data_IF_822185956020
#
_entry.id   IF_822185956020
#
_cell.length_a   1.000
_cell.length_b   1.000
_cell.length_c   1.000
_cell.angle_alpha   90.00
_cell.angle_beta   90.00
_cell.angle_gamma   90.00
#
_symmetry.space_group_name_H-M   'P 1'
#
loop_
_entity.id
_entity.type
_entity.pdbx_description
1 polymer ?
#
# COMPACT_ATOMS: atom_id res chain seq x y z
N UNK A 1 -16.80 -2.74 -16.03
CA UNK A 1 -17.48 -3.70 -16.07
C UNK A 1 -17.37 -4.73 -14.61
N UNK A 2 -18.87 -4.62 -13.82
CA UNK A 2 -18.15 -5.71 -11.96
C UNK A 2 -17.64 -7.21 -12.80
N UNK A 3 -17.06 -7.79 -12.60
CA UNK A 3 -16.24 -8.94 -12.67
C UNK A 3 -16.42 -10.11 -11.39
N UNK A 4 -17.51 -10.74 -11.71
CA UNK A 4 -17.67 -11.61 -10.46
C UNK A 4 -16.45 -12.75 -10.60
N UNK A 5 -16.03 -12.76 -9.34
CA UNK A 5 -14.54 -13.75 -9.27
C UNK A 5 -15.24 -15.35 -8.47
N UNK A 6 -16.56 -15.56 -8.79
CA UNK A 6 -16.60 -16.40 -7.93
C UNK A 6 -17.00 -17.73 -9.40
N UNK A 7 -16.83 -17.33 -10.30
CA UNK A 7 -17.24 -18.44 -11.22
C UNK A 7 -15.72 -18.20 -12.61
N UNK A 8 -15.27 -19.11 -13.17
CA UNK A 8 -14.55 -19.54 -14.22
C UNK A 8 -13.12 -19.81 -14.01
N UNK A 9 -11.84 -19.77 -14.27
CA UNK A 9 -10.63 -20.19 -13.67
C UNK A 9 -10.06 -18.78 -13.34
N UNK A 10 -9.69 -19.58 -12.00
CA UNK A 10 -8.87 -18.64 -10.91
C UNK A 10 -7.73 -17.39 -11.78
N UNK A 11 -7.15 -18.25 -12.23
CA UNK A 11 -5.78 -17.51 -12.86
C UNK A 11 -6.49 -16.36 -14.03
N UNK A 12 -7.71 -16.62 -14.57
CA UNK A 12 -7.78 -16.03 -15.94
C UNK A 12 -9.18 -14.90 -15.29
N UNK A 13 -9.36 -14.75 -14.18
CA UNK A 13 -9.92 -13.30 -13.16
C UNK A 13 -8.73 -12.60 -12.70
N UNK A 14 -7.92 -13.77 -11.86
CA UNK A 14 -7.08 -12.46 -11.29
C UNK A 14 -5.55 -11.65 -12.02
N UNK A 15 -5.33 -12.39 -13.54
CA UNK A 15 -4.08 -11.90 -14.20
C UNK A 15 -4.84 -10.48 -14.62
N UNK A 16 -6.10 -10.63 -15.43
CA UNK A 16 -6.80 -9.69 -15.91
C UNK A 16 -6.78 -8.14 -14.60
N UNK A 17 -7.30 -8.59 -14.01
CA UNK A 17 -8.01 -7.85 -12.59
C UNK A 17 -6.45 -7.08 -11.86
N UNK A 18 -5.33 -8.08 -12.07
CA UNK A 18 -4.13 -7.53 -11.28
C UNK A 18 -3.52 -6.71 -12.14
N UNK A 19 -3.58 -6.72 -13.78
CA UNK A 19 -2.91 -5.74 -14.40
C UNK A 19 -2.73 -4.56 -14.48
N UNK A 20 -4.22 -4.27 -14.36
CA UNK A 20 -4.66 -2.74 -14.40
C UNK A 20 -3.96 -2.23 -13.05
N UNK A 21 -3.89 -3.09 -11.96
CA UNK A 21 -3.54 -2.00 -10.74
C UNK A 21 -1.83 -2.09 -10.88
N UNK A 22 -1.35 -2.92 -11.21
CA UNK A 22 0.28 -3.00 -11.52
C UNK A 22 0.66 -1.62 -12.00
N UNK A 23 -0.25 -1.47 -13.52
CA UNK A 23 0.18 -0.44 -14.35
C UNK A 23 -0.02 1.10 -13.05
N UNK A 24 -1.11 1.05 -12.57
CA UNK A 24 -1.50 1.90 -11.67
C UNK A 24 -0.43 2.13 -10.51
N UNK A 25 0.04 0.94 -9.72
CA UNK A 25 1.28 1.44 -8.78
C UNK A 25 2.53 1.99 -9.55
N UNK A 26 2.39 1.42 -10.88
CA UNK A 26 3.37 1.97 -11.58
C UNK A 26 3.25 3.49 -12.18
N UNK A 27 2.38 3.89 -12.75
CA UNK A 27 2.15 5.00 -12.78
C UNK A 27 2.29 6.04 -11.16
N UNK A 28 1.72 6.13 -10.50
CA UNK A 28 1.70 6.46 -8.92
C UNK A 28 3.41 6.59 -8.58
N UNK A 29 4.41 5.54 -9.12
CA UNK A 29 5.45 6.06 -8.51
C UNK A 29 6.19 7.03 -9.66
N UNK A 30 5.78 7.08 -11.00
CA UNK A 30 6.02 7.85 -11.91
C UNK A 30 5.73 9.56 -11.35
N UNK A 31 4.46 9.18 -11.11
CA UNK A 31 3.50 10.69 -10.57
C UNK A 31 4.78 11.25 -9.43
N UNK A 32 5.00 10.33 -8.57
CA UNK A 32 5.61 11.00 -7.26
C UNK A 32 7.02 11.44 -7.74
N UNK A 33 7.80 10.94 -8.67
CA UNK A 33 8.76 11.65 -9.21
C UNK A 33 8.49 12.74 -9.89
N UNK A 34 7.53 13.29 -10.16
CA UNK A 34 7.40 14.06 -11.41
C UNK A 34 7.28 15.46 -10.58
N UNK A 35 6.50 14.96 -9.45
CA UNK A 35 6.27 16.14 -8.15
C UNK A 35 6.93 16.34 -7.51
N UNK A 36 7.90 15.27 -7.23
CA UNK A 36 9.43 16.05 -6.52
C UNK A 36 10.42 16.64 -7.69
N UNK A 37 10.25 16.35 -8.84
CA UNK A 37 10.97 17.43 -9.70
C UNK A 37 10.26 18.44 -10.53
N UNK A 38 9.12 19.12 -9.70
CA UNK A 38 8.63 20.12 -10.19
C UNK A 38 8.79 20.89 -9.16
N UNK A 39 8.74 20.71 -7.81
CA UNK A 39 8.63 21.63 -6.59
C UNK A 39 10.29 21.53 -6.87
N UNK A 40 11.25 20.59 -6.93
CA UNK A 40 12.41 20.67 -6.99
C UNK A 40 13.33 22.00 -8.03
N UNK A 41 12.97 21.62 -9.00
CA UNK A 41 13.09 23.00 -10.19
C UNK A 41 12.51 23.79 -9.88
N UNK A 42 11.18 24.02 -9.17
CA UNK A 42 10.39 25.58 -9.64
C UNK A 42 10.29 25.74 -8.54
N UNK A 43 10.65 26.04 -7.73
CA UNK A 43 10.60 26.27 -5.97
C UNK A 43 12.38 26.59 -5.77
N UNK A 44 12.83 25.18 -6.06
CA UNK A 44 14.24 25.20 -5.75
C UNK A 44 14.65 24.25 -4.12
N UNK A 45 15.78 23.73 -3.61
CA UNK A 45 15.88 23.14 -2.91
C UNK A 45 15.73 23.33 -1.52
N UNK A 46 15.23 24.27 -1.14
CA UNK A 46 15.04 24.84 0.43
C UNK A 46 13.23 24.01 0.20
N UNK A 47 12.75 24.20 -0.70
CA UNK A 47 10.88 24.26 -0.91
C UNK A 47 11.35 22.39 -0.75
N UNK A 48 12.13 22.26 -1.84
CA UNK A 48 12.46 20.30 -1.84
C UNK A 48 12.72 19.50 -0.19
N UNK A 49 13.99 20.07 0.40
CA UNK A 49 13.87 20.05 1.51
C UNK A 49 12.93 19.88 2.45
N UNK A 50 12.07 21.10 2.58
CA UNK A 50 10.82 21.18 3.55
C UNK A 50 9.91 20.32 3.38
N UNK A 51 9.99 20.03 1.90
CA UNK A 51 8.71 19.10 1.61
C UNK A 51 9.06 17.45 2.48
N UNK A 52 10.28 17.19 2.27
CA UNK A 52 11.35 16.35 2.43
C UNK A 52 11.16 15.87 3.81
N UNK A 53 11.47 16.44 4.37
CA UNK A 53 11.59 17.05 5.79
C UNK A 53 9.75 16.25 6.62
N UNK A 54 8.96 16.40 6.38
CA UNK A 54 8.01 16.29 6.48
C UNK A 54 7.27 14.70 5.79
N UNK A 55 7.82 14.58 4.98
CA UNK A 55 7.48 13.09 4.11
C UNK A 55 7.11 11.77 5.10
N UNK A 56 7.72 11.54 6.33
CA UNK A 56 7.56 11.06 7.64
C UNK A 56 5.72 10.93 7.89
N UNK A 57 5.31 12.08 8.38
CA UNK A 57 4.35 12.69 8.35
C UNK A 57 3.01 12.56 7.49
N UNK A 58 3.67 12.35 6.47
CA UNK A 58 2.83 12.84 5.16
C UNK A 58 2.29 10.95 4.82
N UNK A 59 3.68 10.82 4.90
CA UNK A 59 3.66 8.58 5.09
C UNK A 59 2.90 8.26 5.98
N UNK A 60 2.65 8.55 7.18
CA UNK A 60 2.40 7.73 8.08
C UNK A 60 0.56 8.34 8.16
N UNK A 61 -0.21 9.37 8.07
CA UNK A 61 -1.46 9.46 7.54
C UNK A 61 -1.97 8.58 6.19
N UNK A 62 -1.14 8.49 5.26
CA UNK A 62 -1.70 7.96 3.87
C UNK A 62 -1.75 6.14 4.51
N UNK A 63 -0.63 5.66 4.93
CA UNK A 63 -0.80 4.38 5.44
C UNK A 63 -2.14 3.58 5.95
N UNK A 64 -2.17 4.89 7.37
CA UNK A 64 -3.24 4.50 8.19
C UNK A 64 -4.17 4.40 6.92
N UNK A 65 -4.76 6.08 6.30
CA UNK A 65 -6.10 5.96 5.02
C UNK A 65 -6.21 4.55 4.61
N UNK A 66 -5.52 4.49 4.02
CA UNK A 66 -4.92 3.21 2.84
C UNK A 66 -5.44 2.00 3.53
N UNK A 67 -5.23 1.50 5.07
CA UNK A 67 -4.96 0.50 5.88
C UNK A 67 -6.90 0.46 6.09
N UNK A 68 -6.97 1.60 6.75
CA UNK A 68 -8.53 1.51 7.00
C UNK A 68 -9.28 1.29 5.77
N UNK A 69 -8.89 2.08 4.94
CA UNK A 69 -9.89 1.78 3.29
C UNK A 69 -9.89 0.47 2.88
N UNK A 70 -8.76 0.39 2.83
CA UNK A 70 -9.03 -1.63 2.12
C UNK A 70 -9.38 -2.43 2.98
N UNK A 71 -9.43 -2.40 4.34
CA UNK A 71 -9.60 -3.52 5.89
C UNK A 71 -11.38 -3.16 5.21
N UNK A 72 -11.96 -1.55 5.32
CA UNK A 72 -13.86 -1.98 5.52
C UNK A 72 -13.89 -1.68 4.28
N UNK A 73 -13.44 -2.26 2.79
CA UNK A 73 -13.68 -2.89 1.61
C UNK A 73 -13.97 -4.28 1.26
N UNK A 74 -12.92 -4.87 2.70
CA UNK A 74 -13.40 -6.21 2.18
C UNK A 74 -14.46 -7.36 3.05
N UNK A 75 -15.55 -6.88 3.61
CA UNK A 75 -16.77 -6.82 3.71
C UNK A 75 -17.33 -6.79 2.91
N UNK A 76 -17.48 -5.61 2.24
CA UNK A 76 -18.23 -5.34 1.27
C UNK A 76 -18.00 -6.18 0.17
N UNK A 77 -16.71 -6.71 -0.46
CA UNK A 77 -16.58 -7.89 -1.40
C UNK A 77 -16.80 -8.86 -0.67
N UNK A 78 -17.04 -9.70 0.69
CA UNK A 78 -17.51 -10.84 1.01
C UNK A 78 -19.40 -10.85 1.14
N UNK A 79 -20.22 -9.39 0.89
CA UNK A 79 -21.22 -9.33 0.61
C UNK A 79 -21.45 -9.73 -0.64
N UNK A 80 -20.58 -9.17 -1.54
CA UNK A 80 -20.86 -8.98 -3.16
C UNK A 80 -20.81 -10.62 -3.33
N UNK A 81 -19.73 -10.92 -3.24
CA UNK A 81 -19.66 -13.05 -3.07
C UNK A 81 -20.61 -13.87 -2.54
N UNK A 82 -21.73 -13.16 -1.60
CA UNK A 82 -22.71 -14.04 -0.67
C UNK A 82 -23.87 -13.58 -1.70
N UNK A 83 -23.83 -12.88 -2.80
CA UNK A 83 -24.97 -12.34 -3.35
C UNK A 83 -26.22 -11.82 -2.81
N UNK A 84 -25.59 -11.06 -1.06
CA UNK A 84 -26.26 -10.02 -0.59
C UNK A 84 -26.57 -8.62 -0.75
N UNK A 85 -26.92 -8.28 -1.76
CA UNK A 85 -26.99 -6.83 -1.94
C UNK A 85 -27.75 -5.91 -1.17
N UNK A 86 -28.49 -6.30 -0.34
CA UNK A 86 -28.68 -5.07 1.50
C UNK A 86 -27.61 -5.37 2.07
N UNK A 87 -27.67 -6.28 2.15
CA UNK A 87 -26.34 -6.12 3.46
C UNK A 87 -24.70 -5.44 2.60
N UNK A 88 -24.87 -5.75 1.44
CA UNK A 88 -23.48 -4.84 0.74
C UNK A 88 -23.96 -3.65 0.82
N UNK A 89 -24.86 -2.95 0.76
CA UNK A 89 -25.56 -1.63 0.68
C UNK A 89 -25.26 -0.97 1.86
N UNK A 90 -25.67 -2.04 2.87
CA UNK A 90 -25.04 -1.57 4.53
C UNK A 90 -23.82 -1.25 4.44
N UNK A 91 -22.84 -2.44 4.18
CA UNK A 91 -21.63 -2.01 4.40
C UNK A 91 -21.04 -0.96 3.83
N UNK A 92 -21.28 -0.68 2.52
CA UNK A 92 -20.93 0.38 1.95
C UNK A 92 -21.07 1.55 2.68
N UNK A 93 -22.36 1.81 3.17
CA UNK A 93 -22.69 3.18 4.19
C UNK A 93 -22.09 3.05 5.45
N UNK A 94 -21.53 1.97 5.81
CA UNK A 94 -21.02 1.85 6.86
C UNK A 94 -19.30 2.13 6.62
N UNK A 95 -19.20 1.62 5.74
CA UNK A 95 -17.41 2.16 5.19
C UNK A 95 -17.37 3.65 5.24
N UNK A 96 -18.82 4.12 4.84
CA UNK A 96 -18.48 5.39 4.74
C UNK A 96 -18.37 6.86 5.84
N UNK A 97 -19.30 5.86 6.87
CA UNK A 97 -19.60 6.53 8.44
C UNK A 97 -18.07 6.38 9.01
N UNK A 98 -17.79 4.98 9.42
CA UNK A 98 -16.33 5.15 9.63
C UNK A 98 -15.19 5.61 8.99
N UNK A 99 -15.00 5.79 7.66
CA UNK A 99 -13.82 6.74 7.39
C UNK A 99 -14.29 7.82 7.43
N UNK A 100 -15.59 8.50 7.64
CA UNK A 100 -15.77 9.93 7.76
C UNK A 100 -15.18 9.86 9.42
N UNK A 101 -15.45 8.91 10.27
CA UNK A 101 -15.32 9.25 11.56
C UNK A 101 -13.63 9.26 11.59
N UNK A 102 -13.26 8.85 11.06
CA UNK A 102 -11.69 8.20 11.10
C UNK A 102 -11.04 9.20 10.74
N UNK A 103 -11.20 9.81 9.68
CA UNK A 103 -10.36 10.63 8.59
C UNK A 103 -10.51 12.23 9.37
N UNK A 104 -11.74 12.71 10.44
CA UNK A 104 -12.09 13.48 11.14
C UNK A 104 -11.04 13.15 12.29
N UNK A 105 -11.27 12.79 13.14
CA UNK A 105 -10.15 11.85 14.15
C UNK A 105 -8.87 12.12 14.05
N UNK A 106 -8.59 11.47 12.70
CA UNK A 106 -6.72 11.58 12.47
C UNK A 106 -6.43 13.34 12.66
N UNK A 107 -7.53 14.10 11.29
CA UNK A 107 -7.62 15.94 10.86
C UNK A 107 -7.68 16.21 12.28
N UNK A 108 -8.53 15.56 13.13
CA UNK A 108 -8.23 16.54 14.80
C UNK A 108 -6.62 16.24 15.41
N UNK A 109 -6.47 14.83 15.55
CA UNK A 109 -4.78 14.63 16.22
C UNK A 109 -3.77 14.92 15.60
N UNK A 110 -4.19 15.53 14.38
CA UNK A 110 -2.82 16.63 13.71
C UNK A 110 -2.82 17.59 14.19
N UNK A 111 -4.01 17.92 13.97
CA UNK A 111 -3.96 19.58 14.45
C UNK A 111 -3.59 20.30 15.66
N UNK A 112 -3.54 19.00 16.98
CA UNK A 112 -3.30 18.71 18.27
C UNK A 112 -1.67 18.96 18.31
N UNK A 113 -1.13 17.88 17.74
CA UNK A 113 0.29 17.50 17.58
C UNK A 113 1.30 18.07 16.66
N UNK A 114 0.73 18.46 15.37
CA UNK A 114 1.72 19.21 14.21
C UNK A 114 3.02 19.67 15.03
N UNK A 115 2.57 20.44 15.52
CA UNK A 115 3.98 21.63 16.66
C UNK A 115 4.72 21.00 17.08
N UNK A 116 4.50 20.35 18.35
CA UNK A 116 5.42 19.53 19.06
C UNK A 116 5.95 17.91 17.98
N UNK A 117 5.40 17.77 16.72
CA UNK A 117 5.98 16.71 16.20
C UNK A 117 7.05 17.65 15.35
N UNK A 118 6.47 18.86 14.26
CA UNK A 118 7.74 19.55 14.02
C UNK A 118 9.11 19.83 14.60
N UNK A 119 8.82 20.76 15.72
CA UNK A 119 9.72 20.53 17.13
C UNK A 119 10.90 19.20 17.25
N UNK A 120 10.00 18.80 17.55
CA UNK A 120 11.00 16.64 17.92
C UNK A 120 11.43 16.55 15.98
N UNK A 121 11.77 16.51 14.86
CA UNK A 121 12.03 16.13 14.05
C UNK A 121 13.25 17.41 13.63
N UNK A 122 13.22 18.09 14.31
CA UNK A 122 14.76 19.27 14.18
C UNK A 122 14.68 19.65 13.17
N UNK A 123 13.37 20.59 12.55
CA UNK A 123 13.30 21.72 11.05
C UNK A 123 13.78 22.61 11.64
N UNK A 124 14.97 22.83 10.70
CA UNK A 124 15.54 24.21 10.10
C UNK A 124 13.97 25.50 10.52
N UNK A 125 14.58 26.73 10.81
CA UNK A 125 13.74 27.31 11.62
C UNK A 125 13.32 27.94 9.82
N UNK A 126 14.50 27.84 9.04
CA UNK A 126 13.81 28.34 7.88
C UNK A 126 13.11 27.53 6.78
N UNK A 127 12.57 26.44 7.25
CA UNK A 127 12.03 25.61 6.40
C UNK A 127 10.67 25.05 7.15
N UNK A 128 10.41 26.08 8.50
CA UNK A 128 9.78 25.66 9.20
C UNK A 128 8.46 25.99 8.34
N UNK A 129 7.95 27.21 8.13
CA UNK A 129 7.23 27.76 7.60
C UNK A 129 6.46 26.83 6.09
N UNK A 130 6.87 26.39 5.48
CA UNK A 130 7.11 25.59 4.41
C UNK A 130 6.49 24.31 4.45
N UNK A 131 7.45 23.97 5.75
CA UNK A 131 7.25 22.71 6.02
C UNK A 131 5.62 22.52 6.90
N UNK A 132 5.20 23.38 7.72
CA UNK A 132 3.89 23.41 8.38
C UNK A 132 3.20 23.64 7.50
N UNK A 133 3.06 24.44 6.17
CA UNK A 133 1.64 24.58 5.51
C UNK A 133 1.36 23.38 4.54
N UNK A 134 2.31 22.99 4.43
CA UNK A 134 2.59 21.55 3.15
C UNK A 134 1.87 20.54 3.88
N UNK A 135 1.99 20.31 5.28
CA UNK A 135 1.25 19.17 6.08
C UNK A 135 -0.14 19.60 6.28
N UNK A 136 -0.03 20.82 6.92
CA UNK A 136 -1.54 21.24 7.11
C UNK A 136 -2.48 21.30 6.13
N UNK A 137 -1.96 21.43 5.18
CA UNK A 137 -2.79 21.51 3.26
C UNK A 137 -3.35 19.85 3.14
N UNK A 138 -2.28 19.05 3.52
CA UNK A 138 -2.71 17.63 3.45
C UNK A 138 -3.66 17.63 4.29
N UNK A 139 -3.05 17.46 5.44
CA UNK A 139 -3.95 16.76 6.67
C UNK A 139 -5.38 16.97 6.30
N UNK A 140 -5.23 18.64 6.34
CA UNK A 140 -7.34 19.27 6.15
C UNK A 140 -7.56 18.53 4.66
N UNK A 141 -7.00 18.15 3.20
CA UNK A 141 -6.94 17.11 2.40
C UNK A 141 -7.38 15.95 2.57
N UNK A 142 -6.92 15.34 3.98
CA UNK A 142 -7.26 13.31 4.10
C UNK A 142 -8.48 13.56 3.71
N UNK A 143 -9.82 13.97 3.94
CA UNK A 143 -10.95 13.51 3.57
C UNK A 143 -10.94 13.33 2.20
N UNK A 144 -10.58 13.76 1.14
CA UNK A 144 -10.95 13.50 -0.55
C UNK A 144 -9.71 12.30 -0.42
N UNK A 145 -8.24 12.00 -0.09
CA UNK A 145 -7.86 11.52 0.18
C UNK A 145 -8.39 10.24 0.51
N UNK A 146 -9.29 9.89 1.30
CA UNK A 146 -9.84 8.87 2.43
C UNK A 146 -11.01 9.12 1.63
N UNK A 147 -11.75 9.56 0.57
CA UNK A 147 -13.18 8.99 -0.38
C UNK A 147 -12.36 8.63 -1.29
N UNK A 148 -11.47 9.07 -1.66
CA UNK A 148 -10.73 8.52 -3.19
C UNK A 148 -10.31 7.25 -2.98
N UNK A 149 -9.62 6.87 -1.59
CA UNK A 149 -9.05 4.94 -1.21
C UNK A 149 -10.14 4.39 -1.10
N UNK A 150 -11.40 4.99 -0.30
CA UNK A 150 -12.65 4.03 -0.25
C UNK A 150 -13.41 3.78 -1.70
N UNK A 151 -13.58 4.84 -2.08
CA UNK A 151 -14.79 4.50 -3.68
C UNK A 151 -13.48 3.69 -4.03
N UNK A 152 -12.29 4.00 -4.77
CA UNK A 152 -11.40 2.47 -5.37
C UNK A 152 -11.65 1.60 -5.18
N UNK A 153 -11.27 1.23 -3.83
CA UNK A 153 -11.08 -0.08 -2.65
C UNK A 153 -13.03 -0.94 -3.10
N UNK A 154 -13.92 -0.01 -2.81
CA UNK A 154 -15.25 -0.30 -2.95
C UNK A 154 -15.46 -1.18 -4.90
N UNK A 155 -15.08 -0.36 -5.60
CA UNK A 155 -14.88 -0.80 -6.94
C UNK A 155 -14.07 -1.88 -7.11
N UNK A 156 -12.95 -1.89 -6.47
CA UNK A 156 -12.11 -2.63 -6.59
C UNK A 156 -12.09 -4.26 -5.95
N UNK A 157 -13.27 -4.38 -5.09
CA UNK A 157 -14.28 -5.26 -4.34
C UNK A 157 -15.00 -5.79 -4.64
N UNK A 158 -15.48 -4.91 -5.70
CA UNK A 158 -16.58 -5.39 -6.40
C UNK A 158 -16.01 -6.30 -8.21
N UNK A 159 -14.72 -6.46 -8.36
CA UNK A 159 -14.11 -6.46 -9.24
C UNK A 159 -13.69 -5.96 -10.28
N UNK A 160 -13.95 -4.27 -10.22
CA UNK A 160 -13.61 -3.68 -10.81
C UNK A 160 -12.19 -2.52 -10.95
N UNK A 161 -10.96 -3.04 -11.46
CA UNK A 161 -9.88 -2.60 -11.26
C UNK A 161 -9.32 -1.11 -12.13
N UNK A 162 -9.97 -1.48 -13.29
CA UNK A 162 -9.71 -0.32 -14.46
C UNK A 162 -10.39 1.13 -14.37
N UNK A 163 -11.35 1.09 -13.65
CA UNK A 163 -11.93 2.18 -13.49
C UNK A 163 -11.21 2.92 -12.30
N UNK A 164 -10.75 2.42 -11.56
CA UNK A 164 -10.06 3.18 -10.60
C UNK A 164 -8.59 3.74 -11.13
N UNK A 165 -8.05 3.06 -12.03
CA UNK A 165 -6.72 3.25 -12.80
C UNK A 165 -7.22 4.34 -13.23
N UNK A 166 -8.29 4.45 -14.39
CA UNK A 166 -8.52 5.70 -15.37
C UNK A 166 -8.53 7.09 -14.62
N UNK A 167 -9.37 7.09 -13.32
CA UNK A 167 -9.64 7.89 -12.51
C UNK A 167 -7.61 8.33 -11.66
N UNK A 168 -7.21 7.48 -11.26
CA UNK A 168 -5.72 7.53 -10.83
C UNK A 168 -4.73 8.39 -12.38
N UNK A 169 -4.92 8.01 -13.20
CA UNK A 169 -4.32 8.81 -14.27
C UNK A 169 -4.62 10.13 -14.59
N UNK A 170 -6.05 10.15 -14.96
CA UNK A 170 -6.90 11.50 -14.87
C UNK A 170 -6.23 12.10 -14.17
N UNK A 171 -6.46 11.83 -12.39
CA UNK A 171 -6.34 13.07 -11.33
C UNK A 171 -4.52 13.02 -11.56
N UNK A 172 -3.72 12.74 -11.83
CA UNK A 172 -2.02 12.74 -11.85
C UNK A 172 -1.86 13.95 -12.86
N UNK A 173 -2.54 13.63 -14.07
CA UNK A 173 -2.95 14.61 -15.02
C UNK A 173 -2.99 15.73 -14.65
N UNK A 174 -4.03 16.15 -13.71
CA UNK A 174 -4.85 17.42 -13.01
C UNK A 174 -3.80 18.10 -12.07
N UNK A 175 -3.42 17.18 -11.47
CA UNK A 175 -2.43 17.50 -10.23
C UNK A 175 -0.89 18.06 -10.69
N UNK A 176 -0.63 17.56 -12.17
CA UNK A 176 0.79 17.72 -12.41
C UNK A 176 0.09 19.38 -13.30
N UNK A 177 -0.50 19.41 -13.68
CA UNK A 177 -1.41 20.86 -14.24
C UNK A 177 -1.81 21.81 -13.00
N UNK A 178 -2.32 22.10 -12.46
CA UNK A 178 -2.96 22.62 -10.72
C UNK A 178 -1.09 23.08 -10.55
N UNK A 179 -0.53 21.79 -10.18
CA UNK A 179 0.85 22.11 -9.65
C UNK A 179 1.48 23.13 -10.76
N UNK A 180 1.78 23.06 -11.80
CA UNK A 180 2.52 23.97 -12.52
C UNK A 180 1.81 25.64 -12.14
N UNK A 181 0.50 25.44 -12.57
CA UNK A 181 -0.56 26.93 -12.96
C UNK A 181 -0.14 27.66 -11.03
N UNK A 182 -0.61 26.36 -9.97
CA UNK A 182 -0.20 27.06 -8.69
C UNK A 182 1.19 27.65 -8.24
N UNK A 183 1.91 27.14 -8.96
CA UNK A 183 3.43 27.33 -8.09
C UNK A 183 4.11 28.44 -9.37
N UNK A 184 3.49 28.69 -10.84
CA UNK A 184 4.36 29.31 -11.86
C UNK A 184 3.26 30.49 -11.40
N UNK A 185 2.30 30.58 -12.14
CA UNK A 185 1.39 31.53 -12.33
C UNK A 185 0.88 32.28 -11.34
N UNK A 186 0.47 31.56 -9.92
CA UNK A 186 -0.13 32.11 -9.02
C UNK A 186 1.19 32.55 -7.95
N UNK A 187 2.82 31.66 -7.82
CA UNK A 187 3.35 31.82 -7.06
C UNK A 187 3.24 31.23 -5.48
N UNK A 188 2.17 30.62 -5.61
CA UNK A 188 2.00 29.88 -4.41
C UNK A 188 2.96 29.23 -3.38
N UNK A 189 4.06 28.78 -4.53
CA UNK A 189 5.16 28.23 -3.67
C UNK A 189 4.70 26.70 -3.16
N UNK A 190 4.96 25.77 -2.49
CA UNK A 190 4.73 24.76 -1.53
C UNK A 190 3.61 24.28 -1.52
N UNK A 191 2.91 25.13 -0.51
CA UNK A 191 1.20 25.35 -1.06
C UNK A 191 0.65 24.85 -1.77
N UNK A 192 1.25 25.43 -2.77
CA UNK A 192 0.45 25.00 -4.42
C UNK A 192 0.47 24.13 -4.56
N UNK A 193 1.74 23.00 -4.39
CA UNK A 193 2.20 21.77 -4.83
C UNK A 193 1.03 20.87 -3.61
N UNK A 194 0.63 21.16 -2.82
CA UNK A 194 -0.14 20.56 -1.61
C UNK A 194 -1.09 20.74 -1.89
N UNK A 195 -1.73 22.11 -2.29
CA UNK A 195 -3.36 22.68 -2.90
C UNK A 195 -3.75 21.39 -4.02
N UNK A 196 -2.50 21.35 -5.15
CA UNK A 196 -3.01 20.32 -6.80
C UNK A 196 -3.20 19.19 -5.85
N UNK A 197 -2.24 18.58 -5.61
CA UNK A 197 -2.26 16.97 -4.54
C UNK A 197 -3.99 16.87 -4.25
N UNK A 198 -4.12 17.83 -2.99
CA UNK A 198 -5.93 17.64 -3.05
C UNK A 198 -6.90 18.13 -3.31
N UNK A 199 -6.78 18.71 -3.89
CA UNK A 199 -7.37 19.14 -5.31
C UNK A 199 -7.89 18.26 -6.44
N UNK A 200 -6.82 17.26 -6.67
CA UNK A 200 -6.87 16.18 -7.72
C UNK A 200 -7.30 15.35 -7.34
N UNK A 201 -6.98 14.91 -5.73
CA UNK A 201 -7.80 13.48 -4.90
C UNK A 201 -9.34 14.15 -4.81
N UNK A 202 -9.78 15.22 -4.51
CA UNK A 202 -10.97 14.97 -4.04
C UNK A 202 -11.93 15.17 -5.99
N UNK A 203 -11.09 15.56 -6.91
CA UNK A 203 -12.06 15.55 -8.48
C UNK A 203 -11.35 13.94 -8.40
N UNK A 204 -10.72 13.18 -8.55
CA UNK A 204 -11.17 11.84 -8.27
C UNK A 204 -12.14 10.98 -8.03
N UNK A 205 -12.40 11.44 -6.58
CA UNK A 205 -13.30 10.72 -5.60
C UNK A 205 -14.79 11.41 -6.23
N UNK A 206 -14.79 12.82 -6.64
CA UNK A 206 -15.90 13.02 -7.03
C UNK A 206 -16.50 12.14 -9.11
N UNK A 207 -15.30 11.81 -9.69
CA UNK A 207 -15.19 11.08 -10.73
C UNK A 207 -16.00 9.70 -10.38
N UNK A 208 -15.18 8.75 -8.97
CA UNK A 208 -15.62 7.58 -8.36
C UNK A 208 -17.24 7.92 -8.26
N UNK A 209 -17.42 8.98 -7.63
CA UNK A 209 -18.94 9.20 -6.94
C UNK A 209 -19.82 8.72 -8.41
N UNK A 210 -19.64 9.96 -9.21
CA UNK A 210 -20.22 10.18 -10.83
C UNK A 210 -20.14 8.53 -11.34
N UNK A 211 -19.26 7.49 -11.54
CA UNK A 211 -19.28 6.65 -11.93
C UNK A 211 -19.99 5.68 -11.51
N UNK A 212 -19.92 5.33 -9.95
CA UNK A 212 -20.86 4.16 -9.19
C UNK A 212 -22.09 4.80 -9.38
N UNK A 213 -22.88 6.23 -9.75
CA UNK A 213 -24.06 6.52 -8.96
C UNK A 213 -24.62 6.12 -10.65
N UNK A 214 -23.95 6.81 -11.86
CA UNK A 214 -24.04 6.34 -12.94
C UNK A 214 -24.63 4.84 -13.34
N UNK A 215 -23.58 3.58 -13.14
CA UNK A 215 -23.38 2.38 -13.52
C UNK A 215 -23.70 1.55 -12.86
N UNK A 216 -23.82 1.38 -11.71
CA UNK A 216 -24.59 0.56 -10.65
C UNK A 216 -25.13 0.72 -9.93
N UNK A 217 -27.04 0.95 -10.61
CA UNK A 217 -28.41 1.84 -9.38
C UNK A 217 -27.93 0.56 -8.57
N UNK A 218 -27.71 -0.38 -8.27
CA UNK A 218 -27.55 -1.44 -7.11
C UNK A 218 -26.68 -1.20 -6.27
N UNK A 219 -25.94 -0.14 -6.36
CA UNK A 219 -24.92 0.37 -5.09
C UNK A 219 -25.91 1.25 -4.47
N UNK A 220 -27.12 1.86 -5.13
CA UNK A 220 -27.24 3.49 -4.43
C UNK A 220 -28.17 2.91 -3.28
N UNK A 221 -27.08 3.67 -2.18
CA UNK A 221 -27.58 3.72 -0.58
C UNK A 221 -28.89 4.22 -0.56
N UNK A 222 -29.40 4.14 1.01
CA UNK A 222 -30.68 4.76 0.64
C UNK A 222 -30.44 4.65 2.12
N UNK A 223 -31.47 5.81 2.67
CA UNK A 223 -31.42 6.35 4.33
C UNK A 223 -31.46 4.55 5.28
N UNK A 224 -32.71 3.90 4.86
CA UNK A 224 -32.45 2.36 5.31
C UNK A 224 -30.92 1.73 5.64
N UNK A 225 -30.54 1.90 4.29
CA UNK A 225 -29.06 1.72 4.89
C UNK A 225 -28.27 1.83 5.93
N UNK A 226 -28.38 3.23 6.36
CA UNK A 226 -27.11 3.53 7.44
C UNK A 226 -28.28 3.15 8.62
N UNK A 227 -28.67 2.10 8.87
CA UNK A 227 -28.53 1.31 10.12
C UNK A 227 -27.09 1.03 10.72
N UNK A 228 -26.63 1.72 11.46
CA UNK A 228 -25.39 1.75 12.34
C UNK A 228 -25.38 0.31 13.58
N UNK A 229 -25.76 -0.97 13.32
CA UNK A 229 -25.67 -2.12 14.08
C UNK A 229 -24.07 -1.93 14.81
N UNK A 230 -24.24 -2.40 16.33
CA UNK A 230 -23.17 -2.77 16.83
C UNK A 230 -22.27 -3.68 16.17
N UNK A 231 -22.57 -4.68 15.71
CA UNK A 231 -22.63 -5.96 14.24
C UNK A 231 -21.58 -6.13 13.61
N UNK A 232 -22.57 -5.29 12.73
CA UNK A 232 -21.91 -4.34 11.65
C UNK A 232 -20.78 -3.03 11.65
N UNK A 233 -20.98 -2.64 12.48
CA UNK A 233 -19.61 -1.65 12.98
C UNK A 233 -18.29 -2.68 13.42
N UNK A 234 -18.67 -3.47 13.82
CA UNK A 234 -17.69 -4.17 14.58
C UNK A 234 -16.67 -5.30 13.24
N UNK A 235 -17.98 -5.41 12.60
CA UNK A 235 -17.38 -6.57 10.85
C UNK A 235 -16.09 -5.16 10.45
N UNK A 236 -16.35 -4.27 10.38
CA UNK A 236 -15.53 -3.24 9.41
C UNK A 236 -14.65 -3.11 10.61
N UNK A 237 -14.65 -2.85 11.92
CA UNK A 237 -13.60 -1.99 12.40
C UNK A 237 -12.69 -3.11 12.25
N UNK A 238 -12.84 -4.43 12.95
CA UNK A 238 -12.44 -5.81 12.95
C UNK A 238 -11.05 -5.89 11.70
N UNK A 239 -11.42 -5.68 10.43
CA UNK A 239 -10.97 -5.96 9.37
C UNK A 239 -10.02 -4.01 9.31
N UNK A 240 -10.46 -3.19 9.90
CA UNK A 240 -9.92 -2.12 9.30
C UNK A 240 -8.54 -1.95 10.14
N UNK A 241 -8.76 -1.93 11.59
CA UNK A 241 -8.07 -1.40 12.73
C UNK A 241 -6.30 -2.42 12.01
N UNK A 242 -6.93 -3.59 12.22
CA UNK A 242 -5.62 -4.63 12.53
C UNK A 242 -4.71 -4.28 11.30
N UNK A 243 -5.61 -3.83 9.54
CA UNK A 243 -4.78 -3.41 8.93
C UNK A 243 -3.98 -2.17 8.35
N UNK A 244 -4.68 -1.00 9.14
CA UNK A 244 -4.28 0.31 9.54
C UNK A 244 -2.87 0.18 10.12
N UNK A 245 -2.74 -1.03 11.65
CA UNK A 245 -1.83 -0.80 12.14
C UNK A 245 -0.64 -1.54 11.11
N UNK A 246 -1.31 -2.45 10.36
CA UNK A 246 -0.17 -3.03 9.90
C UNK A 246 0.88 -2.77 8.66
N UNK A 247 0.11 -1.49 7.95
CA UNK A 247 0.71 -0.62 7.10
C UNK A 247 1.43 0.48 7.59
N UNK A 248 1.31 0.49 8.98
CA UNK A 248 2.17 1.44 9.94
C UNK A 248 2.82 0.63 10.63
N UNK A 249 3.08 -0.51 10.90
CA UNK A 249 4.39 -1.57 11.38
C UNK A 249 5.35 -1.75 10.16
N UNK A 250 4.50 -1.67 8.93
CA UNK A 250 5.59 -1.98 7.47
C UNK A 250 6.18 -0.37 7.28
N UNK A 251 5.86 0.73 7.52
CA UNK A 251 6.68 1.41 7.30
C UNK A 251 7.83 2.04 8.65
N UNK A 252 7.81 1.51 10.37
CA UNK A 252 8.67 1.62 11.18
C UNK A 252 9.61 0.78 10.66
N UNK A 253 9.74 -1.02 10.52
CA UNK A 253 10.31 -1.32 9.84
C UNK A 253 11.34 -0.44 9.18
N UNK A 254 10.83 0.11 7.85
CA UNK A 254 12.02 0.56 6.92
C UNK A 254 12.94 1.53 7.73
N UNK A 255 12.20 2.49 8.57
CA UNK A 255 12.82 3.47 9.01
C UNK A 255 14.22 2.85 10.09
N UNK A 256 14.06 1.84 10.93
CA UNK A 256 15.24 0.77 11.98
C UNK A 256 16.15 0.67 10.66
N UNK A 257 15.65 0.16 9.56
CA UNK A 257 16.50 -0.44 8.94
C UNK A 257 17.45 0.47 7.86
N UNK A 258 16.95 1.44 8.03
CA UNK A 258 17.62 3.18 7.64
C UNK A 258 18.47 3.19 8.68
N UNK A 259 18.05 3.53 9.98
CA UNK A 259 18.58 4.19 11.00
C UNK A 259 20.20 3.28 11.17
N UNK A 260 19.64 2.11 10.99
CA UNK A 260 21.00 1.19 11.21
C UNK A 260 22.20 1.40 9.82
N UNK A 261 21.91 1.56 8.98
CA UNK A 261 22.71 1.92 7.60
C UNK A 261 23.18 2.97 7.92
N UNK A 262 22.44 3.91 8.25
CA UNK A 262 23.21 5.37 8.65
C UNK A 262 24.53 5.00 9.19
N UNK A 263 24.99 4.18 10.18
CA UNK A 263 25.93 4.29 10.60
C UNK A 263 27.37 3.74 9.95
N UNK A 264 27.11 3.48 8.78
CA UNK A 264 28.09 2.86 8.08
C UNK A 264 28.83 3.95 6.92
N UNK A 265 28.51 5.27 6.43
CA UNK A 265 28.82 5.76 6.10
C UNK A 265 28.60 6.01 4.72
N UNK A 266 28.43 7.04 3.68
CA UNK A 266 28.05 8.14 2.78
C UNK A 266 27.72 6.91 2.00
N UNK A 267 28.83 6.18 1.36
CA UNK A 267 28.64 5.52 0.02
C UNK A 267 27.91 4.00 0.71
N UNK A 268 27.64 3.37 1.25
CA UNK A 268 27.01 2.17 2.07
C UNK A 268 25.31 2.77 1.74
N UNK A 269 25.53 4.28 2.39
CA UNK A 269 23.98 4.70 2.87
C UNK A 269 23.19 5.04 1.45
N UNK A 270 24.14 5.47 0.11
CA UNK A 270 23.98 5.48 -1.48
C UNK A 270 23.27 4.33 -2.35
N UNK A 271 24.26 3.08 -1.82
CA UNK A 271 24.05 1.98 -2.30
C UNK A 271 23.07 1.91 -2.18
N UNK A 272 22.95 1.35 -0.99
CA UNK A 272 21.56 0.71 0.24
C UNK A 272 20.45 1.80 -0.61
N UNK A 273 20.36 2.87 -0.22
CA UNK A 273 18.66 3.02 -1.08
C UNK A 273 18.86 3.51 -2.48
N UNK A 274 20.00 3.22 -3.08
CA UNK A 274 19.17 2.71 -4.56
C UNK A 274 18.88 1.52 -4.97
N UNK A 275 19.28 0.26 -4.57
CA UNK A 275 19.15 -0.71 -4.14
C UNK A 275 17.71 -0.74 -3.61
N UNK A 276 17.29 -0.19 -2.83
CA UNK A 276 16.01 -0.38 -1.88
C UNK A 276 15.12 0.79 -3.13
N UNK A 277 15.49 1.23 -4.20
CA UNK A 277 14.84 2.10 -5.36
C UNK A 277 14.26 1.38 -6.56
N UNK A 278 15.25 0.04 -6.45
CA UNK A 278 15.11 -1.02 -7.27
C UNK A 278 14.59 -2.30 -6.72
N UNK A 279 14.33 -2.38 -5.83
CA UNK A 279 13.45 -3.41 -5.21
C UNK A 279 12.24 -2.77 -4.83
N UNK A 280 11.84 -1.47 -4.77
CA UNK A 280 10.31 -1.13 -4.63
C UNK A 280 9.82 -1.24 -6.12
N UNK A 281 10.43 -1.40 -7.55
CA UNK A 281 9.82 -1.39 -8.70
C UNK A 281 9.61 -3.07 -8.39
N UNK A 282 10.55 -3.64 -8.34
CA UNK A 282 10.20 -5.05 -8.07
C UNK A 282 9.15 -5.74 -6.91
N UNK A 283 8.71 -5.10 -6.29
CA UNK A 283 7.76 -5.34 -5.49
C UNK A 283 6.66 -5.10 -5.92
N UNK A 284 6.13 -4.37 -7.10
CA UNK A 284 4.86 -3.61 -8.00
C UNK A 284 3.83 -5.36 -7.61
N UNK A 285 4.30 -5.69 -8.87
CA UNK A 285 3.90 -6.78 -9.07
C UNK A 285 3.17 -8.01 -8.28
N UNK A 286 3.97 -8.06 -7.29
CA UNK A 286 4.11 -8.79 -5.57
C UNK A 286 2.69 -8.12 -4.95
N UNK A 287 2.37 -6.84 -4.62
CA UNK A 287 1.57 -6.07 -4.31
C UNK A 287 0.27 -6.39 -4.73
N UNK A 288 0.47 -5.91 -6.56
CA UNK A 288 -0.97 -6.25 -7.32
C UNK A 288 -1.34 -7.35 -7.40
N UNK A 289 -0.01 -8.84 -7.50
CA UNK A 289 -0.96 -9.85 -6.71
C UNK A 289 -1.92 -10.23 -5.54
N UNK A 290 -1.20 -9.25 -4.72
CA UNK A 290 -2.03 -9.48 -3.27
C UNK A 290 -2.96 -8.92 -3.12
N UNK A 291 -3.29 -7.25 -3.72
CA UNK A 291 -4.35 -6.82 -4.06
C UNK A 291 -5.96 -7.58 -4.48
N UNK A 292 -5.32 -8.49 -5.60
CA UNK A 292 -6.18 -9.31 -6.45
C UNK A 292 -6.23 -10.48 -5.60
N UNK A 293 -5.68 -11.20 -5.20
CA UNK A 293 -5.53 -12.50 -4.69
C UNK A 293 -6.79 -11.73 -3.24
N UNK A 294 -6.79 -10.70 -2.20
CA UNK A 294 -7.65 -9.98 -1.39
C UNK A 294 -8.87 -10.13 -1.69
N UNK A 295 -9.42 -9.75 -3.14
CA UNK A 295 -10.39 -9.34 -3.44
C UNK A 295 -10.99 -10.90 -3.91
N UNK A 296 -10.31 -11.76 -4.34
CA UNK A 296 -11.17 -12.96 -5.65
C UNK A 296 -11.02 -13.59 -4.19
N UNK A 297 -10.02 -13.61 -3.39
CA UNK A 297 -10.37 -14.53 -1.70
C UNK A 297 -11.60 -14.00 -1.14
N UNK A 298 -11.82 -12.84 -1.35
CA UNK A 298 -12.78 -12.40 -0.16
C UNK A 298 -14.42 -12.33 -0.85
N UNK A 299 -14.64 -12.44 -2.41
CA UNK A 299 -15.61 -12.74 -2.86
C UNK A 299 -15.73 -14.22 -2.59
N UNK A 300 -14.75 -15.24 -2.85
CA UNK A 300 -15.39 -16.79 -2.92
C UNK A 300 -15.27 -16.83 -1.41
N UNK A 301 -15.02 -16.47 -0.36
CA UNK A 301 -15.44 -16.60 0.99
C UNK A 301 -16.58 -16.32 0.84
N UNK A 302 -17.49 -14.95 0.65
CA UNK A 302 -19.01 -14.74 0.72
C UNK A 302 -19.35 -15.55 -0.09
N UNK A 303 -19.13 -16.42 -0.94
CA UNK A 303 -20.01 -17.34 -1.63
C UNK A 303 -19.89 -18.43 -1.24
N UNK A 304 -18.94 -19.47 0.22
CA UNK A 304 -18.26 -20.22 0.23
C UNK A 304 -17.67 -21.10 -0.64
N UNK A 305 -17.02 -20.94 -1.20
CA UNK A 305 -16.59 -21.58 -2.25
C UNK A 305 -14.36 -22.21 -1.88
N UNK A 306 -14.43 -22.14 -0.63
CA UNK A 306 -13.22 -22.83 -0.05
C UNK A 306 -12.13 -23.51 -1.34
N UNK A 307 -12.98 -24.14 -2.04
CA UNK A 307 -11.95 -24.81 -2.53
C UNK A 307 -11.14 -23.97 -4.09
N UNK A 308 -11.99 -22.92 -4.74
CA UNK A 308 -11.50 -21.78 -5.62
C UNK A 308 -10.66 -20.67 -4.68
N UNK A 309 -10.58 -20.80 -3.66
CA UNK A 309 -9.52 -20.08 -2.68
C UNK A 309 -8.60 -20.96 -2.59
N UNK A 310 -8.48 -22.32 -2.64
CA UNK A 310 -7.21 -23.52 -2.76
C UNK A 310 -5.96 -22.96 -3.64
N UNK A 311 -7.08 -23.80 -4.55
CA UNK A 311 -6.95 -23.73 -6.31
C UNK A 311 -6.18 -22.12 -6.63
N UNK A 312 -6.79 -20.90 -6.75
CA UNK A 312 -6.31 -19.67 -6.50
C UNK A 312 -4.34 -19.50 -6.13
N UNK A 313 -4.83 -20.01 -4.91
CA UNK A 313 -3.38 -19.71 -3.54
C UNK A 313 -2.49 -20.65 -4.44
N UNK A 314 -2.66 -21.90 -4.83
CA UNK A 314 -1.80 -22.59 -5.12
C UNK A 314 -0.94 -22.10 -6.53
N UNK A 315 -1.90 -21.53 -7.55
CA UNK A 315 -1.57 -21.11 -8.52
C UNK A 315 -0.66 -20.10 -8.69
N UNK A 316 -1.65 -18.95 -7.78
CA UNK A 316 -0.61 -17.75 -7.76
C UNK A 316 0.44 -17.72 -7.24
N UNK A 317 0.45 -19.16 -6.34
CA UNK A 317 2.01 -19.23 -5.45
C UNK A 317 3.32 -19.93 -6.40
N UNK A 318 2.78 -20.92 -7.24
CA UNK A 318 3.28 -20.95 -8.88
C UNK A 318 4.24 -20.20 -9.89
N UNK A 319 2.76 -19.42 -10.34
CA UNK A 319 2.97 -18.14 -10.99
C UNK A 319 4.10 -17.68 -9.94
N UNK A 320 3.94 -16.94 -8.95
CA UNK A 320 4.75 -15.71 -8.64
C UNK A 320 6.51 -16.79 -8.20
N UNK A 321 6.42 -17.77 -8.17
CA UNK A 321 7.55 -19.08 -7.74
C UNK A 321 8.56 -18.65 -10.02
N UNK A 322 7.83 -18.60 -10.88
CA UNK A 322 8.05 -18.13 -11.73
C UNK A 322 9.10 -17.02 -11.47
N UNK A 323 8.36 -16.06 -11.79
CA UNK A 323 8.44 -14.52 -11.71
C UNK A 323 9.23 -14.29 -10.91
N UNK A 324 9.68 -14.47 -9.43
CA UNK A 324 10.79 -14.48 -8.49
C UNK A 324 11.87 -15.51 -9.37
N UNK A 325 11.80 -16.17 -9.86
CA UNK A 325 13.14 -16.74 -10.48
C UNK A 325 13.22 -15.95 -11.99
N UNK A 326 12.63 -15.58 -12.70
CA UNK A 326 12.95 -14.79 -13.98
C UNK A 326 13.67 -13.17 -13.48
N UNK A 327 13.15 -12.95 -12.36
CA UNK A 327 13.78 -11.68 -11.48
C UNK A 327 14.93 -12.15 -10.87
N UNK A 328 15.20 -12.99 -10.48
CA UNK A 328 16.50 -13.73 -10.62
C UNK A 328 17.51 -13.42 -11.25
N UNK A 329 17.18 -14.51 -12.34
CA UNK A 329 18.02 -14.21 -13.63
C UNK A 329 18.08 -12.91 -14.19
N UNK A 330 17.22 -11.58 -14.64
CA UNK A 330 17.10 -10.49 -14.78
C UNK A 330 18.28 -9.87 -14.27
N UNK A 331 18.26 -9.83 -12.66
CA UNK A 331 19.22 -8.84 -11.59
C UNK A 331 20.49 -9.47 -11.73
N UNK A 332 20.86 -11.37 -11.82
CA UNK A 332 22.35 -11.32 -11.73
C UNK A 332 22.53 -11.58 -13.44
N UNK A 333 22.40 -11.08 -14.15
CA UNK A 333 22.55 -11.05 -15.45
C UNK A 333 23.00 -9.38 -15.96
N UNK A 334 22.18 -8.46 -15.24
CA UNK A 334 21.83 -7.32 -15.42
C UNK A 334 22.08 -6.11 -14.30
N UNK A 335 22.64 -7.09 -13.11
CA UNK A 335 22.21 -5.73 -11.71
C UNK A 335 23.17 -4.88 -12.29
N UNK A 336 24.03 -4.70 -12.34
CA UNK A 336 25.46 -3.24 -13.13
C UNK A 336 24.13 -2.51 -13.73
N UNK A 337 23.70 -2.73 -14.35
CA UNK A 337 23.19 -1.42 -15.41
C UNK A 337 21.96 -1.20 -15.20
N UNK A 338 21.26 -1.62 -14.33
CA UNK A 338 19.81 -1.97 -13.28
C UNK A 338 19.86 -0.86 -12.39
N UNK A 339 20.96 -0.65 -11.72
CA UNK A 339 21.71 0.07 -10.89
C UNK A 339 21.91 1.51 -11.53
N UNK A 340 22.75 1.23 -12.46
CA UNK A 340 23.24 2.32 -12.80
C UNK A 340 22.08 3.16 -13.65
N UNK A 341 20.97 2.59 -13.84
CA UNK A 341 19.42 3.30 -13.84
C UNK A 341 19.22 4.76 -13.02
N UNK A 342 20.37 4.80 -12.01
CA UNK A 342 19.37 5.20 -10.88
C UNK A 342 21.05 6.05 -10.22
N UNK A 343 22.16 6.05 -10.93
CA UNK A 343 22.90 6.72 -10.84
C UNK A 343 24.04 7.19 -11.71
N UNK A 344 23.88 8.12 -12.06
CA UNK A 344 25.20 9.07 -12.84
C UNK A 344 26.41 8.75 -11.85
N UNK A 345 27.60 7.61 -12.71
CA UNK A 345 28.67 7.38 -12.28
C UNK A 345 29.30 7.17 -10.91
N UNK A 346 28.82 5.85 -10.50
CA UNK A 346 28.81 5.46 -9.41
C UNK A 346 30.12 4.85 -8.34
N UNK A 347 30.67 5.46 -7.44
CA UNK A 347 31.95 5.16 -7.30
C UNK A 347 31.79 3.46 -6.82
N UNK A 348 32.87 2.92 -7.11
CA UNK A 348 33.20 1.25 -6.85
C UNK A 348 32.27 1.11 -5.53
N UNK A 349 32.27 1.68 -4.55
CA UNK A 349 32.08 1.25 -2.90
C UNK A 349 30.19 1.56 -3.31
N UNK A 350 29.73 2.31 -4.01
CA UNK A 350 28.23 2.97 -3.96
C UNK A 350 27.94 1.06 -4.57
N UNK A 351 28.88 0.83 -5.57
CA UNK A 351 27.63 -0.12 -6.71
C UNK A 351 28.27 -1.40 -6.10
N UNK A 352 29.13 -1.88 -5.32
CA UNK A 352 29.35 -3.03 -4.22
C UNK A 352 28.32 -3.37 -3.62
N UNK A 353 28.05 -2.05 -2.62
CA UNK A 353 26.90 -2.09 -2.29
C UNK A 353 25.54 -2.18 -2.59
N UNK A 354 25.22 -1.54 -3.06
CA UNK A 354 23.59 -1.90 -4.05
C UNK A 354 23.76 -3.26 -4.31
N UNK A 355 25.06 -3.86 -5.21
CA UNK A 355 24.99 -5.12 -5.26
C UNK A 355 24.71 -6.11 -4.32
N UNK A 356 25.78 -5.92 -3.05
CA UNK A 356 25.43 -6.78 -2.14
C UNK A 356 24.08 -6.67 -1.78
N UNK A 357 23.74 -6.05 -1.53
CA UNK A 357 22.26 -5.78 -0.75
C UNK A 357 21.20 -6.54 -2.02
N UNK A 358 21.20 -6.29 -3.57
CA UNK A 358 20.38 -7.15 -4.22
C UNK A 358 20.70 -8.54 -4.22
N UNK A 359 21.92 -8.96 -4.11
CA UNK A 359 22.53 -10.71 -4.30
C UNK A 359 21.91 -11.22 -2.71
N UNK A 360 21.53 -10.78 -1.69
CA UNK A 360 20.75 -11.06 -0.47
C UNK A 360 19.44 -11.34 -0.52
N UNK A 361 18.91 -10.53 -0.66
CA UNK A 361 17.15 -10.05 -1.19
C UNK A 361 16.58 -10.50 -2.27
N UNK A 362 16.93 -10.79 -3.32
CA UNK A 362 16.45 -11.32 -5.01
C UNK A 362 16.29 -12.42 -5.02
N UNK A 363 17.62 -13.59 -4.11
CA UNK A 363 17.17 -15.06 -3.88
C UNK A 363 15.91 -15.52 -3.10
N UNK A 364 15.24 -14.31 -2.49
CA UNK A 364 14.74 -14.62 -0.94
C UNK A 364 13.14 -14.35 -1.99
N UNK A 365 12.93 -13.47 -2.91
CA UNK A 365 11.82 -13.08 -3.75
C UNK A 365 10.71 -13.60 -3.59
N UNK A 366 10.91 -15.19 -3.66
CA UNK A 366 9.84 -16.22 -3.35
C UNK A 366 9.14 -15.99 -2.74
N UNK A 367 9.76 -15.98 -1.06
CA UNK A 367 9.24 -16.15 0.10
C UNK A 367 8.26 -14.53 0.61
N UNK A 368 9.15 -13.67 -0.10
CA UNK A 368 8.46 -12.10 -0.15
C UNK A 368 7.03 -12.39 -1.12
N UNK A 369 7.33 -12.92 -2.23
CA UNK A 369 5.88 -13.40 -2.80
C UNK A 369 4.73 -14.03 -1.96
N UNK A 370 4.94 -14.78 -1.47
CA UNK A 370 4.15 -15.85 -0.83
C UNK A 370 3.34 -15.15 0.79
N UNK A 371 4.32 -14.26 1.24
CA UNK A 371 4.08 -13.47 2.30
C UNK A 371 2.41 -12.51 1.64
N UNK A 372 2.45 -12.12 0.49
CA UNK A 372 1.96 -11.33 -0.20
C UNK A 372 0.09 -11.84 -0.42
N UNK A 373 0.75 -13.11 -1.29
CA UNK A 373 -0.53 -14.25 -1.52
C UNK A 373 -1.54 -14.72 -0.05
N UNK A 374 -0.76 -15.95 0.82
CA UNK A 374 -1.20 -15.96 1.71
C UNK A 374 -1.44 -14.67 2.68
N UNK A 375 -0.95 -13.78 3.25
CA UNK A 375 -1.17 -12.43 4.22
C UNK A 375 -2.67 -11.81 3.54
N UNK A 376 -3.02 -11.80 1.96
CA UNK A 376 -3.66 -11.45 1.38
C UNK A 376 -5.43 -12.39 1.34
N UNK A 377 -4.90 -13.52 1.41
CA UNK A 377 -5.63 -14.39 1.00
C UNK A 377 -6.46 -14.56 2.65
N UNK A 378 -5.74 -14.56 3.44
CA UNK A 378 -6.14 -14.58 5.70
C UNK A 378 -6.81 -12.78 5.02
N UNK A 379 -6.40 -12.15 4.93
CA UNK A 379 -7.51 -10.83 4.76
C UNK A 379 -8.76 -11.47 4.19
N UNK A 380 -9.22 -11.38 2.76
CA UNK A 380 -10.01 -11.79 2.34
C UNK A 380 -10.60 -13.15 2.84
N UNK A 381 -10.71 -13.86 3.38
CA UNK A 381 -11.57 -14.49 4.33
C UNK A 381 -12.01 -13.57 5.61
N UNK A 382 -11.87 -13.18 6.03
CA UNK A 382 -11.73 -12.17 7.04
C UNK A 382 -10.75 -12.24 8.68
N UNK A 383 -9.98 -13.23 8.21
CA UNK A 383 -9.02 -13.18 9.33
C UNK A 383 -7.62 -11.96 9.40
N UNK A 384 -7.83 -10.93 9.48
CA UNK A 384 -7.09 -9.47 9.94
C UNK A 384 -6.05 -9.40 10.53
N UNK A 385 -5.91 -10.08 11.92
CA UNK A 385 -5.20 -10.38 12.72
C UNK A 385 -4.15 -10.83 12.07
N UNK A 386 -4.35 -11.61 11.02
CA UNK A 386 -2.62 -12.68 11.00
C UNK A 386 -2.28 -11.52 9.94
N UNK A 387 -2.99 -10.77 9.24
CA UNK A 387 -2.12 -9.90 8.44
C UNK A 387 -0.96 -8.87 9.33
N UNK A 388 -1.81 -8.43 9.90
CA UNK A 388 -1.10 -7.16 11.46
C UNK A 388 0.21 -8.32 11.94
N UNK A 389 -0.68 -9.64 12.64
CA UNK A 389 0.73 -10.23 13.19
C UNK A 389 1.82 -10.29 12.43
N UNK A 390 1.69 -10.47 10.97
CA UNK A 390 2.93 -11.00 9.70
C UNK A 390 3.52 -9.84 9.96
N UNK A 391 3.17 -8.21 9.66
CA UNK A 391 3.62 -7.32 10.11
C UNK A 391 4.72 -7.24 10.89
N UNK A 392 4.02 -7.68 12.43
CA UNK A 392 4.84 -7.51 13.61
C UNK A 392 6.23 -8.31 13.51
N UNK A 393 5.46 -9.50 13.13
CA UNK A 393 6.90 -10.58 12.69
C UNK A 393 8.06 -10.37 11.89
N UNK A 394 7.25 -9.38 10.68
CA UNK A 394 8.51 -9.00 9.63
C UNK A 394 9.36 -8.06 10.33
N UNK A 395 8.48 -6.66 11.44
CA UNK A 395 9.25 -5.77 11.95
C UNK A 395 10.41 -6.44 13.22
N UNK A 396 9.92 -7.56 13.99
CA UNK A 396 10.47 -7.93 14.76
C UNK A 396 11.94 -8.63 14.31
N UNK A 397 11.77 -9.57 13.47
CA UNK A 397 12.85 -9.84 12.25
C UNK A 397 13.93 -9.23 11.94
N UNK A 398 13.40 -8.39 11.27
CA UNK A 398 14.21 -7.60 10.52
C UNK A 398 15.02 -6.35 11.67
N UNK A 399 14.11 -5.92 12.46
CA UNK A 399 15.32 -5.56 13.43
C UNK A 399 15.95 -6.38 14.67
N UNK A 400 15.91 -7.62 14.90
CA UNK A 400 17.03 -8.01 15.41
C UNK A 400 18.13 -8.06 14.56
N UNK A 401 17.51 -8.86 13.15
CA UNK A 401 18.59 -9.16 12.24
C UNK A 401 19.82 -7.65 11.88
N UNK A 402 18.88 -6.81 11.92
CA UNK A 402 19.60 -5.46 11.53
C UNK A 402 20.78 -5.11 12.33
N UNK A 403 20.17 -5.03 13.98
CA UNK A 403 20.68 -4.43 15.22
C UNK A 403 21.89 -5.78 15.12
N UNK A 404 21.83 -6.93 15.37
CA UNK A 404 22.88 -7.99 15.87
C UNK A 404 23.75 -8.28 14.96
N UNK A 405 23.37 -8.59 13.88
CA UNK A 405 24.35 -8.81 12.55
C UNK A 405 25.30 -8.03 11.76
N UNK A 406 24.31 -6.62 12.30
CA UNK A 406 25.53 -5.56 11.49
C UNK A 406 27.00 -5.50 12.65
N UNK A 407 26.78 -6.05 14.02
CA UNK A 407 28.26 -6.18 14.60
C UNK A 407 29.12 -6.88 14.17
N UNK A 408 29.22 -8.18 14.07
CA UNK A 408 29.77 -9.13 13.73
C UNK A 408 30.08 -8.89 11.95
N UNK A 409 29.45 -7.80 10.66
CA UNK A 409 29.13 -8.67 9.60
C UNK A 409 28.81 -7.29 8.85
N UNK A 410 29.31 -6.35 9.58
CA UNK A 410 28.85 -4.49 9.33
C UNK A 410 27.88 -4.89 8.13
N UNK A 411 27.93 -4.01 6.76
CA UNK A 411 26.59 -3.54 6.12
C UNK A 411 26.50 -5.40 5.18
N UNK A 412 26.88 -6.07 5.27
CA UNK A 412 26.41 -7.33 4.81
C UNK A 412 25.39 -7.87 6.14
N UNK A 413 25.74 -7.66 7.41
CA UNK A 413 24.62 -8.30 8.38
C UNK A 413 23.32 -7.24 8.14
N UNK A 414 23.21 -6.18 7.54
CA UNK A 414 21.80 -4.99 7.06
C UNK A 414 21.07 -5.77 5.92
N UNK A 415 22.25 -6.03 4.94
CA UNK A 415 21.74 -6.76 3.63
C UNK A 415 21.15 -8.61 4.09
N UNK A 416 21.30 -8.90 5.23
CA UNK A 416 20.80 -10.27 5.59
C UNK A 416 19.25 -10.33 6.27
N UNK A 417 19.29 -8.72 6.69
CA UNK A 417 17.77 -8.31 7.48
C UNK A 417 16.58 -8.62 6.80
N UNK A 418 16.48 -8.41 5.81
CA UNK A 418 15.51 -8.44 4.80
C UNK A 418 15.19 -9.87 4.53
N UNK A 419 15.86 -10.71 4.17
CA UNK A 419 16.18 -11.92 3.56
C UNK A 419 15.35 -12.92 5.14
N UNK A 420 15.76 -12.57 6.07
CA UNK A 420 15.59 -13.06 7.46
C UNK A 420 13.73 -12.75 8.12
N UNK A 421 13.34 -11.15 7.58
CA UNK A 421 12.31 -10.89 7.84
C UNK A 421 11.36 -11.67 7.19
N UNK A 422 11.91 -11.69 5.89
CA UNK A 422 10.54 -12.12 4.83
C UNK A 422 10.27 -13.47 5.07
N UNK A 423 11.61 -14.47 5.19
CA UNK A 423 11.46 -15.79 5.01
C UNK A 423 10.86 -16.22 6.65
N UNK A 424 11.50 -15.64 7.61
CA UNK A 424 10.30 -16.11 8.89
C UNK A 424 8.64 -15.79 8.71
N UNK A 425 8.50 -14.75 8.09
CA UNK A 425 7.17 -13.80 8.37
C UNK A 425 6.66 -14.74 6.93
N UNK A 426 6.99 -15.70 6.27
CA UNK A 426 6.80 -16.44 5.15
C UNK A 426 5.90 -17.68 5.64
N UNK A 427 6.87 -18.20 6.24
CA UNK A 427 6.63 -19.75 7.27
C UNK A 427 5.26 -19.54 8.68
N UNK A 428 5.63 -17.86 9.17
CA UNK A 428 4.28 -17.53 9.95
C UNK A 428 3.03 -17.51 8.83
N UNK A 429 3.12 -16.93 7.90
CA UNK A 429 1.25 -16.87 7.25
C UNK A 429 1.20 -18.04 6.63
N UNK A 430 2.34 -18.67 6.21
CA UNK A 430 1.63 -20.12 5.42
C UNK A 430 1.22 -20.55 6.48
N UNK A 431 1.97 -21.27 7.83
CA UNK A 431 1.47 -21.87 8.47
C UNK A 431 -0.12 -21.51 9.04
N UNK A 432 -0.66 -20.30 9.45
CA UNK A 432 -1.82 -19.80 9.70
C UNK A 432 -2.45 -19.40 8.49
N UNK A 433 -2.57 -19.72 7.29
CA UNK A 433 -3.59 -19.27 6.23
C UNK A 433 -3.80 -21.36 5.94
N UNK A 434 -2.93 -22.04 6.24
CA UNK A 434 -3.36 -23.74 6.25
C UNK A 434 -4.18 -23.78 7.71
N UNK A 435 -3.98 -23.63 8.29
CA UNK A 435 -4.73 -23.23 9.78
C UNK A 435 -6.09 -23.05 9.56
N UNK A 436 -6.66 -21.49 9.03
CA UNK A 436 -7.63 -20.78 9.58
C UNK A 436 -8.20 -21.34 7.59
N UNK A 437 -7.75 -21.53 6.43
CA UNK A 437 -8.52 -22.00 5.89
C UNK A 437 -9.43 -23.42 5.75
N UNK A 438 -8.84 -24.57 6.49
CA UNK A 438 -9.23 -25.87 7.34
C UNK A 438 -10.34 -25.13 8.18
N UNK A 439 -10.13 -24.68 9.16
CA UNK A 439 -10.91 -23.94 10.34
C UNK A 439 -12.26 -23.13 9.86
N UNK A 440 -12.09 -22.83 8.97
CA UNK A 440 -13.54 -21.74 8.48
C UNK A 440 -13.59 -22.65 7.82
N UNK A 441 -13.36 -23.33 6.79
CA UNK A 441 -14.23 -24.54 5.59
C UNK A 441 -15.13 -25.56 6.68
N UNK A 442 -14.62 -25.98 7.54
CA UNK A 442 -15.34 -26.92 8.42
C UNK A 442 -16.32 -26.19 9.15
N UNK A 443 -16.45 -24.61 9.32
CA UNK A 443 -17.29 -24.10 9.79
C UNK A 443 -18.59 -23.75 9.20
N UNK A 444 -18.42 -23.10 8.23
CA UNK A 444 -19.57 -22.68 7.02
C UNK A 444 -19.70 -23.66 5.85
N UNK A 445 -18.92 -25.36 6.18
CA UNK A 445 -19.42 -26.24 5.14
C UNK A 445 -19.58 -27.08 6.02
N UNK A 446 -20.54 -27.70 6.40
CA UNK A 446 -20.71 -28.83 7.24
C UNK A 446 -21.05 -29.77 6.69
N UNK A 447 -20.63 -30.63 7.20
CA UNK A 447 -20.20 -31.96 6.66
C UNK A 447 -21.45 -32.77 6.83
N UNK A 448 -21.98 -33.56 5.61
CA UNK A 448 -23.62 -33.79 5.88
C UNK A 448 -23.39 -35.29 5.99
#
# INVERSE_FOLDING_TARGET
>A
MLQNMTEGAPLKLIIPFMVPLLIGNVFQQLYNIADIIIVGRTIGVNALAAVGAVSPLFMLTMVLTIGLSNGFTVVTGQRYGAQDMQGMRRSIATCVVLSLFFVLLIIGIMHLVIDPMLVMMNIPPELMEDAYDYVMIIVDGLLAMMAYNLLSGIMRSLGDSKTPLYFLIISSIVNIILALVFIISFGWGVPGSAFALVIAQAFSAVLCVIYIYKRFPQLHIHRSDFQLDWPELWAHLRMGLPMAVQFSVFGLGIIILQSVCNKFGSDQIAGFTTAMRVEQLALQPMISFGIAMAVFTAQNFGARRFDRIRDAVRRCSLLTLVFSLFAAVVVFAFGEEVIGIFLDNPSPTVMESAHLYILYTVPVYFFLSQIFIYRNACQGMGVSMIPMLSGMVELIMRSIAAIYLSVPFGYEGICMAEPIAWISCAVFVFAAYHYFVRLLEKKYTPVN
#
